data_IF_497851127378
#
_entry.id   IF_497851127378
#
_cell.length_a   1.000
_cell.length_b   1.000
_cell.length_c   1.000
_cell.angle_alpha   90.00
_cell.angle_beta   90.00
_cell.angle_gamma   90.00
#
_symmetry.space_group_name_H-M   'P 1'
#
loop_
_entity.id
_entity.type
_entity.pdbx_description
1 polymer ?
#
# COMPACT_ATOMS: atom_id res chain seq x y z
N UNK A 1 28.01 -0.98 16.00
CA UNK A 1 27.12 -0.12 16.34
C UNK A 1 26.69 1.30 15.18
N UNK A 2 25.73 1.06 14.15
CA UNK A 2 25.50 1.89 13.24
C UNK A 2 24.21 1.46 12.35
N UNK A 3 22.82 1.57 13.23
CA UNK A 3 21.97 0.89 12.70
C UNK A 3 20.68 2.69 12.68
N UNK A 4 21.18 3.26 13.07
CA UNK A 4 20.01 4.47 13.80
C UNK A 4 20.34 5.41 12.48
N UNK A 5 20.95 5.87 11.55
CA UNK A 5 21.11 6.71 10.40
C UNK A 5 20.59 6.83 9.32
N UNK A 6 19.98 5.34 9.23
CA UNK A 6 19.10 4.90 7.88
C UNK A 6 17.32 5.83 7.69
N UNK A 7 17.12 6.37 8.98
CA UNK A 7 15.72 6.78 9.06
C UNK A 7 15.23 8.18 8.67
N UNK A 8 16.12 8.73 8.78
CA UNK A 8 16.08 10.08 9.18
C UNK A 8 16.50 11.14 7.37
N UNK A 9 16.81 10.21 6.41
CA UNK A 9 17.27 10.55 5.20
C UNK A 9 16.53 10.76 4.05
N UNK A 10 15.28 9.99 4.42
CA UNK A 10 14.14 10.29 2.89
C UNK A 10 12.94 11.09 3.54
N UNK A 11 13.14 12.28 3.70
CA UNK A 11 11.71 13.51 4.27
C UNK A 11 12.58 14.60 3.35
N UNK A 12 13.14 14.81 2.66
CA UNK A 12 13.75 16.15 1.71
C UNK A 12 14.09 16.34 0.04
N UNK A 13 13.64 15.52 -0.45
CA UNK A 13 13.99 15.64 -1.92
C UNK A 13 12.56 14.62 -2.46
N UNK A 14 12.09 15.98 -3.42
CA UNK A 14 10.76 15.75 -4.00
C UNK A 14 10.26 14.49 -4.81
N UNK A 15 9.14 13.85 -4.90
CA UNK A 15 8.69 13.17 -6.16
C UNK A 15 9.03 12.09 -6.15
N UNK A 16 8.63 11.29 -4.77
CA UNK A 16 8.24 9.64 -5.49
C UNK A 16 7.05 10.02 -5.78
N UNK A 17 6.76 9.86 -7.26
CA UNK A 17 5.71 9.64 -7.90
C UNK A 17 5.02 8.13 -7.29
N UNK A 18 4.17 8.26 -6.32
CA UNK A 18 3.94 6.43 -6.39
C UNK A 18 3.20 5.65 -7.42
N UNK A 19 3.23 4.40 -8.46
CA UNK A 19 2.65 4.43 -8.80
C UNK A 19 1.07 4.25 -9.08
N UNK A 20 0.37 4.38 -9.94
CA UNK A 20 -0.93 4.55 -10.21
C UNK A 20 -1.17 3.44 -9.80
N UNK A 21 -1.59 3.62 -8.36
CA UNK A 21 -2.71 2.46 -7.17
C UNK A 21 -4.07 2.68 -7.42
N UNK A 22 -4.71 1.57 -7.64
CA UNK A 22 -6.62 1.85 -7.15
C UNK A 22 -6.65 0.78 -6.82
N UNK A 23 -8.19 0.99 -6.11
CA UNK A 23 -8.44 0.32 -5.32
C UNK A 23 -10.30 0.09 -6.04
N UNK A 24 -10.98 -1.10 -6.29
CA UNK A 24 -12.43 -1.18 -6.75
C UNK A 24 -13.64 -0.80 -5.44
N UNK A 25 -14.31 -0.10 -5.27
CA UNK A 25 -15.05 0.32 -4.30
C UNK A 25 -15.93 -0.97 -4.07
N UNK A 26 -16.33 -1.93 -5.20
CA UNK A 26 -16.91 -3.23 -4.65
C UNK A 26 -16.24 -4.13 -3.93
N UNK A 27 -15.30 -4.45 -4.27
CA UNK A 27 -14.78 -5.51 -3.89
C UNK A 27 -13.33 -5.43 -3.13
N UNK A 28 -12.98 -3.78 -3.04
CA UNK A 28 -12.28 -3.29 -2.15
C UNK A 28 -10.67 -3.83 -2.84
N UNK A 29 -10.05 -5.05 -3.44
CA UNK A 29 -8.72 -4.93 -4.26
C UNK A 29 -8.14 -3.72 -4.64
N UNK A 30 -7.04 -4.13 -4.18
CA UNK A 30 -5.91 -3.13 -4.72
C UNK A 30 -5.52 -3.81 -6.16
N UNK A 31 -5.25 -2.92 -7.15
CA UNK A 31 -4.07 -3.40 -7.99
C UNK A 31 -3.70 -2.45 -8.82
N UNK A 32 -3.29 -2.27 -9.78
CA UNK A 32 -2.22 -1.18 -10.62
C UNK A 32 -3.87 -0.29 -11.02
N UNK A 33 -4.11 1.13 -11.63
CA UNK A 33 -4.81 1.33 -12.38
C UNK A 33 -5.01 0.59 -13.42
N UNK A 34 -6.33 0.22 -13.82
CA UNK A 34 -6.92 -0.49 -15.02
C UNK A 34 -8.41 0.08 -15.10
N UNK A 35 -8.82 0.29 -16.20
CA UNK A 35 -10.25 0.77 -16.56
C UNK A 35 -11.27 -0.40 -15.65
N UNK A 36 -11.21 -1.08 -15.71
CA UNK A 36 -11.63 -2.30 -15.00
C UNK A 36 -11.30 -3.41 -14.05
N UNK A 37 -12.21 -3.29 -12.97
CA UNK A 37 -11.30 -4.62 -11.92
C UNK A 37 -11.25 -5.95 -12.51
N UNK A 38 -10.22 -6.81 -12.57
CA UNK A 38 -10.05 -7.79 -12.89
C UNK A 38 -10.81 -8.73 -11.70
N UNK A 39 -11.18 -8.60 -10.87
CA UNK A 39 -11.54 -9.76 -9.91
C UNK A 39 -13.26 -9.81 -10.24
N UNK A 40 -14.08 -8.75 -10.11
CA UNK A 40 -15.24 -8.53 -10.31
C UNK A 40 -16.09 -8.10 -11.34
N UNK A 41 -14.89 -7.46 -12.26
CA UNK A 41 -15.49 -6.41 -13.39
C UNK A 41 -16.41 -5.35 -13.16
N UNK A 42 -15.71 -4.92 -12.02
CA UNK A 42 -16.52 -3.46 -11.77
C UNK A 42 -15.67 -2.47 -12.67
N UNK A 43 -16.31 -1.40 -13.05
CA UNK A 43 -15.58 -0.09 -13.81
C UNK A 43 -16.01 0.84 -12.07
N UNK A 44 -15.77 0.43 -11.16
CA UNK A 44 -15.99 1.27 -10.04
C UNK A 44 -14.64 1.23 -9.93
N UNK A 45 -13.78 2.09 -9.84
CA UNK A 45 -12.37 2.26 -9.45
C UNK A 45 -11.83 3.50 -8.91
N UNK A 46 -11.43 3.54 -8.07
CA UNK A 46 -10.81 4.79 -7.27
C UNK A 46 -9.41 4.54 -6.91
N UNK A 47 -8.69 5.52 -7.11
CA UNK A 47 -7.24 5.58 -6.98
C UNK A 47 -6.63 5.88 -5.56
N UNK A 48 -5.74 4.65 -4.97
CA UNK A 48 -5.32 4.61 -3.69
C UNK A 48 -4.65 5.95 -3.36
N UNK A 49 -4.54 6.36 -2.07
CA UNK A 49 -4.11 7.78 -1.80
C UNK A 49 -2.59 6.99 -0.86
N UNK A 50 -1.99 8.09 -1.12
CA UNK A 50 -0.75 8.01 0.21
C UNK A 50 -1.41 7.68 1.82
N UNK A 51 -1.07 6.77 2.36
CA UNK A 51 -1.10 6.24 4.10
C UNK A 51 -2.67 5.96 4.20
N UNK A 52 -3.46 5.72 3.17
CA UNK A 52 -4.36 4.65 2.97
C UNK A 52 -4.34 3.04 3.61
N UNK A 53 -5.06 3.33 4.90
CA UNK A 53 -5.36 2.03 5.37
C UNK A 53 -5.20 0.65 5.04
N UNK A 54 -5.13 -0.52 4.62
CA UNK A 54 -4.82 -1.29 3.73
C UNK A 54 -4.91 -2.89 4.92
N UNK A 55 -5.41 -3.66 4.23
CA UNK A 55 -4.72 -5.04 5.15
C UNK A 55 -4.32 -5.72 4.20
N UNK A 56 -3.35 -7.42 4.36
CA UNK A 56 -2.96 -7.73 3.84
C UNK A 56 -4.17 -9.35 3.19
N UNK A 57 -4.59 -9.49 2.21
CA UNK A 57 -5.29 -10.52 2.41
C UNK A 57 -4.99 -11.94 2.89
N UNK A 58 -6.14 -12.56 3.84
CA UNK A 58 -5.50 -13.87 4.12
C UNK A 58 -4.74 -13.92 5.27
N UNK A 59 -4.78 -12.62 6.05
CA UNK A 59 -3.87 -12.12 7.17
C UNK A 59 -5.03 -11.36 8.32
N UNK A 60 -4.56 -11.39 9.21
CA UNK A 60 -5.23 -10.57 10.13
C UNK A 60 -3.91 -9.35 10.18
N UNK A 61 -2.83 -8.85 9.51
CA UNK A 61 -2.10 -7.46 9.64
C UNK A 61 -2.98 -6.07 8.50
N UNK A 62 -2.97 -5.40 9.07
CA UNK A 62 -3.36 -4.22 8.70
C UNK A 62 -2.15 -3.26 8.80
N UNK A 63 -1.83 -2.36 7.89
CA UNK A 63 -0.77 -1.14 7.57
C UNK A 63 -1.47 0.24 6.46
N UNK A 64 -0.82 1.10 5.94
CA UNK A 64 -0.54 2.20 5.44
C UNK A 64 0.23 1.73 4.24
N UNK A 65 -0.59 2.47 3.56
CA UNK A 65 0.06 2.63 1.68
C UNK A 65 1.25 3.67 2.03
N UNK A 66 2.67 3.49 1.88
CA UNK A 66 3.40 4.33 2.10
C UNK A 66 4.00 5.21 0.61
N UNK A 67 4.54 3.69 -0.08
CA UNK A 67 4.93 3.65 -1.57
C UNK A 67 4.36 2.58 -2.56
N UNK A 68 4.21 3.03 -4.02
CA UNK A 68 4.23 1.59 -5.14
C UNK A 68 5.12 1.66 -5.84
N UNK A 69 6.29 0.67 -6.09
CA UNK A 69 6.70 0.36 -7.09
C UNK A 69 6.95 -1.32 -7.68
N UNK A 70 7.31 -1.47 -9.01
CA UNK A 70 7.44 -2.57 -9.67
C UNK A 70 6.75 -3.62 -9.03
N UNK A 71 5.47 -3.55 -9.40
CA UNK A 71 4.21 -4.46 -8.78
C UNK A 71 4.11 -4.85 -7.26
N UNK A 72 4.90 -3.48 -6.19
CA UNK A 72 5.09 -4.23 -4.90
C UNK A 72 4.39 -2.98 -4.19
N UNK A 73 4.06 -3.25 -3.16
CA UNK A 73 3.51 -1.36 -2.08
C UNK A 73 3.97 -1.93 -1.04
N UNK A 74 4.47 -0.59 -0.29
CA UNK A 74 5.69 -0.61 0.89
C UNK A 74 4.37 -0.18 1.91
N UNK A 75 3.91 -1.01 2.90
CA UNK A 75 3.27 -1.01 3.78
C UNK A 75 3.66 -0.70 5.19
N UNK A 76 3.21 0.31 5.69
CA UNK A 76 3.43 0.32 7.45
C UNK A 76 2.77 -0.26 8.23
N UNK A 77 2.90 -1.38 8.84
CA UNK A 77 2.42 -2.49 9.48
C UNK A 77 2.78 -1.95 11.22
N UNK A 78 1.85 -1.58 11.91
CA UNK A 78 2.17 -1.52 13.37
C UNK A 78 2.12 -2.46 14.21
N UNK A 79 3.07 -3.16 14.72
CA UNK A 79 2.94 -4.45 15.83
C UNK A 79 2.62 -4.16 17.08
N UNK A 80 2.26 -5.11 18.22
CA UNK A 80 1.70 -4.91 19.14
C UNK A 80 2.66 -4.58 20.56
N UNK A 81 3.79 -3.89 20.21
CA UNK A 81 4.63 -2.96 20.81
C UNK A 81 4.84 -1.75 20.39
N UNK A 82 4.42 -1.08 19.45
CA UNK A 82 4.38 0.24 18.85
C UNK A 82 5.75 0.14 17.61
N UNK A 83 6.03 -0.88 17.49
CA UNK A 83 7.50 -1.13 16.52
C UNK A 83 6.64 -0.82 15.19
N UNK A 84 7.11 0.23 14.55
CA UNK A 84 6.66 0.29 13.11
C UNK A 84 7.60 -0.46 11.75
N UNK A 85 7.17 -1.14 11.33
CA UNK A 85 8.06 -2.10 10.40
C UNK A 85 7.16 -1.77 8.99
N UNK A 86 8.47 -1.58 7.82
CA UNK A 86 7.90 -1.74 6.37
C UNK A 86 7.89 -3.01 5.82
N UNK A 87 6.82 -3.58 5.23
CA UNK A 87 6.76 -4.72 4.31
C UNK A 87 6.33 -4.58 3.13
N UNK A 88 7.42 -4.89 2.03
CA UNK A 88 6.78 -4.94 0.53
C UNK A 88 6.22 -6.19 0.45
N UNK A 89 4.75 -5.81 -0.36
CA UNK A 89 3.66 -6.59 -0.67
C UNK A 89 2.92 -6.67 -1.67
N UNK A 90 3.16 -7.53 -2.83
CA UNK A 90 2.08 -7.16 -3.83
C UNK A 90 0.80 -6.72 -4.24
N UNK A 91 0.60 -5.59 -4.88
CA UNK A 91 -0.26 -4.99 -4.74
C UNK A 91 -1.55 -5.89 -4.76
N UNK A 92 -1.86 -6.60 -5.91
CA UNK A 92 -3.19 -7.88 -5.86
C UNK A 92 -3.44 -8.43 -4.22
N UNK A 93 -2.22 -8.60 -3.25
CA UNK A 93 -2.72 -9.28 -2.34
C UNK A 93 -3.64 -8.24 -0.93
N UNK A 94 -3.38 -6.55 -1.40
CA UNK A 94 -3.97 -6.03 -0.88
C UNK A 94 -5.32 -5.08 -0.58
N UNK A 95 -5.93 -4.83 0.11
CA UNK A 95 -7.82 -4.83 0.21
C UNK A 95 -7.75 -3.49 1.17
N UNK A 96 -8.23 -2.55 0.34
CA UNK A 96 -8.73 -1.03 1.15
C UNK A 96 -9.41 -1.42 2.40
N UNK A 97 -9.68 -0.34 3.14
CA UNK A 97 -9.86 -0.70 4.70
C UNK A 97 -10.76 0.27 4.38
N UNK A 98 -11.83 0.87 4.70
CA UNK A 98 -12.32 2.02 4.72
C UNK A 98 -12.68 2.75 6.05
#
# INVERSE_FOLDING_TARGET
MSEVRFVVLLLLNGGTEMENLAYCKDCRRISYFNEMCTYCQSNDIKAVDKKAPVNIIGTKVKGRVLNAKDGMVDILCASEGNTKSIRQIEAERLRKIL
#
